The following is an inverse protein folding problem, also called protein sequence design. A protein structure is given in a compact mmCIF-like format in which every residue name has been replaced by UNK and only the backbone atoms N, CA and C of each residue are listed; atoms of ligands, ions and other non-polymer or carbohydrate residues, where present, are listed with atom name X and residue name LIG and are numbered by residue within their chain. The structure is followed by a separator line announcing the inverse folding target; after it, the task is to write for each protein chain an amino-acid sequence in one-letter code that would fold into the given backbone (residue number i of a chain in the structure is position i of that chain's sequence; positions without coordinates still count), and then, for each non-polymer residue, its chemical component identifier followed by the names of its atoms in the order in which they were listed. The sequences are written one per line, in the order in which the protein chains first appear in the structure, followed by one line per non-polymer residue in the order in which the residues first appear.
data_IF_017175540350
#
_entry.id   IF_017175540350
#
_cell.length_a   1.000
_cell.length_b   1.000
_cell.length_c   1.000
_cell.angle_alpha   90.00
_cell.angle_beta   90.00
_cell.angle_gamma   90.00
#
_symmetry.space_group_name_H-M   'P 1'
#
loop_
_entity.id
_entity.type
_entity.pdbx_description
1 polymer ?
#
# COMPACT_ATOMS: atom_id res chain seq x y z
N UNK A 1 -11.53 9.52 -8.77
CA UNK A 1 -11.61 8.33 -8.82
C UNK A 1 -11.04 7.24 -9.91
N UNK A 2 -10.30 7.15 -10.39
CA UNK A 2 -10.13 6.18 -11.57
C UNK A 2 -9.55 4.71 -11.43
N UNK A 3 -10.59 4.38 -12.33
CA UNK A 3 -10.34 2.50 -12.83
C UNK A 3 -8.99 2.33 -13.49
N UNK A 4 -7.59 1.28 -13.01
CA UNK A 4 -6.57 0.81 -13.02
C UNK A 4 -6.98 -0.29 -14.13
N UNK A 5 -7.47 -1.40 -13.69
CA UNK A 5 -7.85 -2.27 -14.31
C UNK A 5 -9.16 -3.23 -13.97
N UNK A 6 -9.60 -4.46 -14.52
CA UNK A 6 -10.80 -5.03 -13.49
C UNK A 6 -10.92 -5.72 -12.41
N UNK A 7 -12.11 -4.56 -12.09
CA UNK A 7 -12.22 -4.68 -10.30
C UNK A 7 -11.50 -4.18 -9.59
N UNK A 8 -10.71 -2.73 -10.03
CA UNK A 8 -9.83 -2.32 -9.35
C UNK A 8 -9.64 -0.38 -9.74
N UNK A 9 -10.34 0.41 -8.54
CA UNK A 9 -9.96 1.73 -8.80
C UNK A 9 -8.82 2.48 -7.96
N UNK A 10 -8.48 3.42 -8.48
CA UNK A 10 -7.45 4.09 -7.57
C UNK A 10 -8.49 5.67 -7.51
N UNK A 11 -8.00 6.26 -5.79
CA UNK A 11 -8.16 7.40 -5.91
C UNK A 11 -6.40 8.18 -5.53
N UNK A 12 -6.21 9.18 -6.40
CA UNK A 12 -4.82 9.88 -6.17
C UNK A 12 -5.31 10.78 -5.16
N UNK A 13 -4.32 11.33 -4.20
CA UNK A 13 -4.05 12.60 -2.99
C UNK A 13 -3.30 12.94 -2.84
N UNK A 14 -3.25 13.93 -2.02
CA UNK A 14 -1.87 14.60 -1.55
C UNK A 14 -1.37 14.89 -0.19
N UNK A 15 -0.66 14.83 0.64
CA UNK A 15 -0.23 15.77 2.03
C UNK A 15 1.15 16.25 1.71
N UNK A 16 1.26 17.45 2.68
CA UNK A 16 2.39 17.75 3.01
C UNK A 16 3.25 17.17 3.94
N UNK A 17 4.32 16.68 3.65
CA UNK A 17 5.16 16.13 4.26
C UNK A 17 6.70 16.84 4.35
N UNK A 18 7.01 17.29 5.47
CA UNK A 18 8.34 18.14 5.74
C UNK A 18 8.68 19.13 4.49
N UNK A 19 7.28 19.80 3.98
CA UNK A 19 7.49 21.14 3.37
C UNK A 19 7.10 20.40 1.84
N UNK A 20 7.28 19.39 1.37
CA UNK A 20 7.08 18.89 0.07
C UNK A 20 5.73 18.15 0.12
N UNK A 21 5.22 18.01 -1.27
CA UNK A 21 3.75 16.78 -1.44
C UNK A 21 4.25 15.95 -1.83
N UNK A 22 4.18 15.19 -0.64
CA UNK A 22 3.78 13.12 -0.63
C UNK A 22 2.97 12.99 -1.25
N UNK A 23 2.66 12.26 -2.50
CA UNK A 23 1.64 11.57 -3.32
C UNK A 23 1.28 10.20 -2.73
N UNK A 24 -0.44 10.08 -2.46
CA UNK A 24 -1.01 9.05 -1.67
C UNK A 24 -1.50 8.32 -2.84
N UNK A 25 -2.20 7.13 -2.59
CA UNK A 25 -3.00 6.41 -3.63
C UNK A 25 -3.95 5.34 -2.52
N UNK A 26 -5.19 5.79 -2.70
CA UNK A 26 -6.19 4.88 -1.66
C UNK A 26 -6.31 3.45 -3.27
N UNK A 27 -6.29 2.30 -2.90
CA UNK A 27 -7.01 1.54 -3.64
C UNK A 27 -8.45 0.39 -3.58
N UNK A 28 -9.09 0.68 -4.18
CA UNK A 28 -10.77 0.13 -3.86
C UNK A 28 -10.74 -1.30 -4.96
N UNK A 29 -11.00 -2.19 -4.48
CA UNK A 29 -10.84 -3.66 -5.29
C UNK A 29 -12.56 -3.76 -4.82
N UNK A 30 -13.18 -3.80 -5.88
CA UNK A 30 -14.64 -5.15 -6.14
C UNK A 30 -14.31 -6.38 -6.11
N UNK A 31 -15.14 -7.34 -4.95
CA UNK A 31 -14.47 -8.61 -4.72
C UNK A 31 -15.68 -9.08 -5.22
N UNK A 32 -15.62 -10.83 -5.49
CA UNK A 32 -16.32 -11.74 -5.79
C UNK A 32 -17.63 -11.49 -5.01
N UNK A 33 -18.77 -11.38 -5.54
CA UNK A 33 -19.70 -10.94 -4.68
C UNK A 33 -20.14 -9.41 -4.37
N UNK A 34 -19.72 -8.31 -4.92
CA UNK A 34 -19.76 -7.07 -5.38
C UNK A 34 -19.87 -6.20 -3.91
N UNK A 35 -19.28 -6.53 -3.36
CA UNK A 35 -18.96 -5.49 -2.08
C UNK A 35 -17.19 -5.09 -2.25
N UNK A 36 -16.86 -3.59 -1.93
CA UNK A 36 -16.14 -3.43 -2.14
C UNK A 36 -14.53 -3.53 -0.59
N UNK A 37 -13.37 -3.76 -1.35
CA UNK A 37 -12.49 -4.05 -0.41
C UNK A 37 -11.42 -2.41 -0.49
N UNK A 38 -11.09 -1.77 0.44
CA UNK A 38 -10.42 -0.61 0.57
C UNK A 38 -9.11 -0.57 1.09
N UNK A 39 -8.00 0.02 0.80
CA UNK A 39 -6.46 -0.26 1.27
C UNK A 39 -6.23 1.02 1.07
N UNK A 40 -5.12 1.81 1.99
CA UNK A 40 -4.55 2.56 2.28
C UNK A 40 -5.54 4.00 1.86
N UNK A 41 -6.50 4.02 2.63
CA UNK A 41 -7.64 5.24 2.67
C UNK A 41 -6.96 6.74 2.49
N UNK A 42 -7.01 7.84 1.60
CA UNK A 42 -6.94 9.15 1.46
C UNK A 42 -7.74 9.83 2.62
N UNK A 43 -8.10 11.04 1.89
CA UNK A 43 -8.63 12.21 3.44
C UNK A 43 -9.94 11.74 2.55
N UNK A 44 -10.98 11.40 3.29
CA UNK A 44 -12.59 11.38 3.46
C UNK A 44 -13.42 12.72 2.56
N UNK A 45 -13.81 12.61 1.59
CA UNK A 45 -14.40 13.88 1.53
C UNK A 45 -15.79 13.90 0.56
N UNK A 46 -17.07 14.13 1.04
CA UNK A 46 -18.16 14.09 0.30
C UNK A 46 -18.34 13.07 -1.05
N UNK A 47 -17.59 13.97 -1.99
CA UNK A 47 -17.51 13.59 -3.24
C UNK A 47 -16.97 12.65 -3.46
N UNK A 48 -15.69 11.98 -2.71
CA UNK A 48 -14.79 10.68 -2.74
C UNK A 48 -15.82 9.37 -2.16
N UNK A 49 -16.38 10.17 -1.29
CA UNK A 49 -17.56 8.94 -0.41
C UNK A 49 -18.51 8.55 -1.63
N UNK A 50 -19.55 9.58 -2.23
CA UNK A 50 -20.38 9.34 -3.23
C UNK A 50 -19.73 8.27 -4.28
N UNK A 51 -18.88 8.39 -4.84
CA UNK A 51 -17.78 7.89 -5.69
C UNK A 51 -17.44 6.52 -5.28
N UNK A 52 -17.00 5.76 -4.15
CA UNK A 52 -16.86 4.83 -3.38
C UNK A 52 -18.45 4.03 -3.34
N UNK A 53 -19.59 4.76 -3.08
CA UNK A 53 -20.75 4.21 -2.83
C UNK A 53 -21.73 4.16 -4.16
N UNK A 54 -20.98 4.92 -5.35
CA UNK A 54 -21.54 4.07 -6.72
C UNK A 54 -20.99 3.34 -6.82
N UNK A 55 -19.73 2.31 -6.35
CA UNK A 55 -19.14 1.13 -6.96
C UNK A 55 -19.39 0.15 -6.22
N UNK A 56 -20.16 0.52 -4.81
CA UNK A 56 -20.59 -0.86 -4.02
C UNK A 56 -20.59 -0.52 -3.14
N UNK A 57 -21.28 -1.85 -2.27
CA UNK A 57 -20.80 -1.35 -0.32
C UNK A 57 -19.72 -1.70 -0.12
N UNK A 58 -19.12 -0.87 0.88
CA UNK A 58 -17.87 -1.13 1.64
C UNK A 58 -18.06 -2.11 2.52
N UNK A 59 -17.43 -3.21 2.45
CA UNK A 59 -17.10 -4.31 3.76
C UNK A 59 -16.25 -4.31 3.76
N UNK A 60 -14.86 -4.53 3.18
CA UNK A 60 -13.43 -4.57 4.22
C UNK A 60 -12.62 -3.33 4.15
N UNK A 61 -12.67 -2.36 5.19
CA UNK A 61 -11.49 -1.32 5.51
C UNK A 61 -9.99 -1.65 5.62
N UNK A 62 -9.12 -1.42 4.71
CA UNK A 62 -7.45 -2.18 5.11
C UNK A 62 -6.41 -1.08 5.19
N UNK A 63 -5.81 -1.21 6.46
CA UNK A 63 -5.24 -0.39 6.96
C UNK A 63 -3.42 -1.52 6.66
N UNK A 64 -3.01 -1.71 6.13
CA UNK A 64 -2.14 -2.96 5.74
C UNK A 64 -0.65 -2.51 6.20
N UNK A 65 0.03 -1.58 6.70
CA UNK A 65 1.02 -0.49 7.21
C UNK A 65 1.14 0.12 8.35
N UNK A 66 2.26 0.14 8.85
CA UNK A 66 1.62 0.94 10.58
C UNK A 66 1.61 2.10 10.32
N UNK A 67 1.94 3.14 9.10
CA UNK A 67 2.15 4.56 8.83
C UNK A 67 0.53 5.12 7.85
N UNK A 68 0.17 3.93 6.98
CA UNK A 68 -0.79 4.06 6.50
C UNK A 68 -2.32 4.66 6.82
N UNK A 69 -2.32 4.98 8.15
CA UNK A 69 -3.98 4.82 9.39
C UNK A 69 -3.98 6.45 9.36
N UNK A 70 -3.50 7.27 8.80
CA UNK A 70 -4.34 8.63 8.75
C UNK A 70 -5.59 9.23 9.22
N UNK A 71 -5.76 8.65 7.84
CA UNK A 71 -7.73 8.81 7.74
C UNK A 71 -8.37 7.81 8.38
N UNK A 72 -7.89 6.50 8.89
CA UNK A 72 -8.52 5.44 8.84
C UNK A 72 -9.72 5.73 9.96
N UNK A 73 -9.84 6.42 10.76
CA UNK A 73 -10.83 6.61 11.89
C UNK A 73 -12.13 7.19 10.83
N UNK A 74 -11.60 8.15 10.29
CA UNK A 74 -12.84 9.20 9.15
C UNK A 74 -13.51 7.98 8.97
N UNK A 75 -12.76 6.99 8.10
CA UNK A 75 -13.62 6.03 7.05
C UNK A 75 -14.45 5.27 7.64
N UNK A 76 -13.65 4.79 9.41
CA UNK A 76 -14.20 3.40 9.91
C UNK A 76 -16.09 4.35 10.82
N UNK A 77 -15.82 5.35 10.89
CA UNK A 77 -16.91 6.48 11.32
C UNK A 77 -18.24 6.46 10.10
N UNK A 78 -17.67 6.91 8.63
CA UNK A 78 -18.64 6.53 8.01
C UNK A 78 -18.84 5.39 7.25
N UNK A 79 -18.21 4.23 7.28
CA UNK A 79 -18.68 2.92 7.40
C UNK A 79 -18.42 1.63 8.48
N UNK A 80 -19.16 2.42 9.31
CA UNK A 80 -19.59 1.24 10.51
C UNK A 80 -19.87 0.08 10.30
N UNK A 81 -20.25 -0.51 9.58
CA UNK A 81 -20.85 -2.37 8.99
C UNK A 81 -19.26 -2.66 8.68
N UNK A 82 -18.70 -1.79 8.26
CA UNK A 82 -17.27 -2.14 7.21
C UNK A 82 -16.09 -2.94 8.31
N UNK A 83 -15.71 -4.48 8.22
CA UNK A 83 -14.48 -4.98 9.03
C UNK A 83 -13.31 -4.27 8.30
N UNK A 84 -12.61 -3.60 10.07
CA UNK A 84 -11.38 -2.92 9.95
C UNK A 84 -10.02 -3.99 9.91
N UNK A 85 -9.23 -4.14 9.08
CA UNK A 85 -8.11 -4.68 9.04
C UNK A 85 -6.97 -4.18 9.20
N UNK A 86 -6.21 -4.22 10.19
CA UNK A 86 -4.80 -3.46 10.53
C UNK A 86 -3.57 -4.15 10.37
N UNK A 87 -2.77 -3.76 10.23
CA UNK A 87 -1.01 -3.87 10.46
C UNK A 87 -1.17 -3.83 12.50
N UNK A 88 -0.15 -4.88 12.66
CA UNK A 88 -0.44 -4.70 14.63
C UNK A 88 -0.12 -3.36 15.16
N UNK A 89 0.67 -2.62 14.57
CA UNK A 89 1.56 -1.08 14.92
C UNK A 89 0.16 -0.17 14.89
N UNK A 90 -1.18 -0.21 14.74
CA UNK A 90 -1.75 0.35 14.10
C UNK A 90 -2.34 0.82 15.27
N UNK A 91 -3.19 -0.35 16.23
CA UNK A 91 -4.00 -0.18 17.35
C UNK A 91 -3.33 0.98 18.43
N UNK A 92 -2.41 0.86 18.88
CA UNK A 92 -1.06 1.99 19.59
C UNK A 92 -1.65 3.31 19.47
N UNK A 93 -1.75 3.98 17.92
CA UNK A 93 -1.97 5.11 17.49
C UNK A 93 -2.91 5.57 17.05
N UNK A 94 -4.22 4.41 16.66
CA UNK A 94 -5.55 5.25 16.55
C UNK A 94 -6.68 4.49 17.32
N UNK A 95 -7.48 4.83 18.39
CA UNK A 95 -8.49 4.21 19.07
C UNK A 95 -9.81 3.64 18.38
N UNK A 96 -9.29 2.22 17.64
CA UNK A 96 -10.30 1.50 17.09
C UNK A 96 -11.16 0.65 18.11
N UNK A 97 -12.18 1.03 17.80
CA UNK A 97 -13.20 -0.25 18.80
C UNK A 97 -13.66 -1.45 18.48
N UNK A 98 -13.69 -2.14 16.98
CA UNK A 98 -13.63 -2.74 16.64
C UNK A 98 -12.43 -3.20 15.62
N UNK A 99 -11.42 -4.24 15.21
CA UNK A 99 -10.77 -4.68 14.10
C UNK A 99 -10.23 -5.68 14.39
N UNK A 100 -9.56 -6.30 13.06
CA UNK A 100 -8.98 -7.80 13.53
C UNK A 100 -7.34 -7.17 12.87
N UNK A 101 -6.18 -7.77 13.64
CA UNK A 101 -4.88 -7.65 13.27
C UNK A 101 -4.28 -8.61 12.05
N UNK A 102 -3.93 -8.01 11.00
CA UNK A 102 -3.39 -8.67 9.79
C UNK A 102 -2.09 -9.27 10.50
N UNK A 103 -2.57 -10.64 10.53
CA UNK A 103 -1.41 -11.45 10.53
C UNK A 103 -1.14 -13.17 10.39
N UNK A 104 0.01 -14.18 10.18
CA UNK A 104 -0.42 -14.94 9.46
C UNK A 104 -1.33 -16.13 10.32
N UNK A 105 -2.47 -16.86 9.75
CA UNK A 105 -3.71 -17.49 10.71
C UNK A 105 -4.53 -17.09 10.45
N UNK A 106 -4.69 -15.65 10.52
CA UNK A 106 -6.10 -14.85 10.02
C UNK A 106 -6.57 -15.60 8.87
N UNK A 107 -8.00 -15.86 8.49
CA UNK A 107 -8.69 -15.97 7.51
C UNK A 107 -9.40 -15.09 7.52
N UNK A 108 -9.06 -14.25 5.95
CA UNK A 108 -9.31 -13.21 5.09
C UNK A 108 -10.13 -13.64 4.88
N UNK A 109 -11.28 -12.64 4.46
CA UNK A 109 -12.71 -13.11 3.64
C UNK A 109 -12.63 -13.04 2.11
N UNK A 110 -11.60 -12.31 1.78
CA UNK A 110 -11.39 -11.88 0.64
C UNK A 110 -10.26 -12.88 -0.09
N UNK A 111 -9.80 -13.58 0.42
CA UNK A 111 -8.71 -14.66 0.20
C UNK A 111 -8.98 -15.46 -1.12
N UNK A 112 -10.71 -15.77 -1.35
CA UNK A 112 -10.88 -15.61 -2.94
C UNK A 112 -10.44 -15.31 -4.16
N UNK A 113 -10.54 -13.52 -4.17
CA UNK A 113 -9.98 -12.28 -4.76
C UNK A 113 -8.96 -12.19 -4.54
N UNK A 114 -8.33 -12.24 -3.25
CA UNK A 114 -6.86 -12.34 -3.47
C UNK A 114 -6.03 -12.79 -2.17
N UNK A 115 -5.11 -13.14 -2.99
CA UNK A 115 -3.52 -13.94 -1.77
C UNK A 115 -3.21 -12.38 -1.34
N UNK A 116 -2.41 -12.67 -0.15
CA UNK A 116 -2.07 -11.79 0.53
C UNK A 116 -0.56 -12.86 1.55
N UNK A 117 0.29 -11.53 2.03
CA UNK A 117 1.11 -12.09 2.50
C UNK A 117 1.85 -10.69 3.90
N UNK A 118 2.19 -10.83 4.86
CA UNK A 118 2.69 -9.73 6.01
C UNK A 118 4.31 -9.80 5.72
N UNK A 119 4.92 -8.99 5.81
CA UNK A 119 6.03 -8.86 5.70
C UNK A 119 6.78 -8.93 7.40
N UNK A 120 7.73 -10.12 7.18
CA UNK A 120 8.11 -10.81 8.65
C UNK A 120 9.08 -9.70 8.78
N UNK A 121 9.05 -9.33 10.22
CA UNK A 121 10.52 -9.01 11.09
C UNK A 121 10.50 -7.66 10.88
N UNK A 122 9.63 -6.78 10.08
CA UNK A 122 9.69 -5.87 10.22
C UNK A 122 9.04 -4.78 10.72
N UNK A 123 8.88 -4.89 12.03
CA UNK A 123 7.91 -4.48 12.87
C UNK A 123 8.00 -2.20 12.86
N UNK A 124 8.85 -1.78 11.84
CA UNK A 124 8.50 -0.54 11.62
C UNK A 124 7.23 -0.19 10.72
N UNK A 125 7.65 -1.42 9.79
CA UNK A 125 6.32 -1.16 8.21
C UNK A 125 5.16 -1.72 8.81
N UNK A 126 5.63 -3.20 9.36
CA UNK A 126 4.58 -4.44 9.28
C UNK A 126 3.33 -4.22 8.45
N UNK A 127 4.19 -4.37 6.94
CA UNK A 127 3.40 -4.00 5.83
C UNK A 127 3.04 -5.40 5.57
N UNK A 128 1.28 -5.48 4.77
CA UNK A 128 0.40 -6.83 3.97
C UNK A 128 0.96 -5.96 2.71
N UNK A 129 1.22 -7.57 1.75
CA UNK A 129 0.93 -7.00 0.14
C UNK A 129 -0.13 -8.06 -0.11
N UNK A 130 -0.65 -7.48 -0.94
CA UNK A 130 -2.09 -8.16 -1.60
C UNK A 130 -1.86 -8.42 -3.09
N UNK A 131 -1.97 -9.77 -3.67
CA UNK A 131 -1.94 -9.97 -5.09
C UNK A 131 -4.04 -10.25 -5.42
N UNK A 132 -4.09 -9.20 -6.46
CA UNK A 132 -5.27 -9.52 -7.01
C UNK A 132 -5.70 -10.45 -8.25
N UNK A 133 -5.65 -11.45 -7.97
CA UNK A 133 -6.05 -12.50 -8.82
C UNK A 133 -6.17 -12.33 -10.47
N UNK A 134 -7.49 -11.58 -9.90
CA UNK A 134 -8.29 -11.12 -11.77
C UNK A 134 -7.44 -10.01 -12.58
N UNK A 135 -7.43 -9.03 -11.96
CA UNK A 135 -6.60 -8.89 -12.85
C UNK A 135 -4.69 -7.88 -12.49
N UNK A 136 -4.58 -9.40 -12.62
CA UNK A 136 -3.19 -9.93 -12.19
C UNK A 136 -2.27 -8.64 -11.06
N UNK A 137 -2.77 -7.93 -9.94
CA UNK A 137 -2.16 -6.45 -9.86
C UNK A 137 -1.66 -7.08 -8.27
N UNK A 138 -0.46 -6.14 -8.15
CA UNK A 138 0.06 -6.80 -7.00
C UNK A 138 -0.23 -5.23 -6.04
N UNK A 139 -0.62 -5.16 -5.03
CA UNK A 139 -0.61 -3.78 -3.84
C UNK A 139 -0.10 -4.01 -2.94
N UNK A 140 0.83 -2.68 -2.73
CA UNK A 140 1.38 -2.42 -1.78
C UNK A 140 1.71 -1.05 -1.26
N UNK A 141 1.92 -0.62 -0.45
CA UNK A 141 2.48 0.55 0.30
C UNK A 141 3.72 0.82 0.19
N UNK A 142 4.82 1.15 1.58
CA UNK A 142 5.97 1.69 1.60
C UNK A 142 7.17 0.34 0.94
N UNK A 143 6.93 -1.06 0.61
CA UNK A 143 7.40 -1.95 0.41
C UNK A 143 8.10 -1.14 -0.90
N UNK A 144 7.19 -1.22 -2.01
CA UNK A 144 7.91 -0.38 -3.22
C UNK A 144 7.43 0.57 -3.42
N UNK A 145 7.72 2.03 -3.96
CA UNK A 145 7.25 3.07 -4.23
C UNK A 145 8.09 3.50 -5.51
N UNK A 146 7.36 4.32 -6.38
CA UNK A 146 7.68 4.85 -7.74
C UNK A 146 7.44 6.06 -8.04
N UNK A 147 8.63 7.12 -7.50
CA UNK A 147 8.62 8.33 -7.98
C UNK A 147 9.52 8.44 -9.22
N UNK A 148 8.70 8.57 -10.32
CA UNK A 148 9.47 8.81 -11.56
C UNK A 148 9.73 10.20 -12.00
N UNK A 149 10.83 10.77 -12.44
CA UNK A 149 11.85 11.88 -12.35
C UNK A 149 10.68 12.84 -12.33
N UNK A 150 10.56 13.44 -10.80
CA UNK A 150 9.58 14.55 -10.75
C UNK A 150 10.51 15.73 -11.34
N UNK A 151 9.67 16.16 -12.25
CA UNK A 151 10.37 17.63 -12.49
C UNK A 151 10.52 18.36 -11.05
N UNK A 152 11.08 18.84 -10.84
CA UNK A 152 11.66 19.50 -8.82
C UNK A 152 10.58 20.95 -9.01
N UNK A 153 9.79 20.49 -8.16
CA UNK A 153 8.70 21.08 -8.22
C UNK A 153 9.30 22.65 -7.73
N UNK A 154 9.34 23.69 -7.87
CA UNK A 154 9.58 25.11 -7.94
C UNK A 154 9.50 25.37 -5.93
N UNK A 155 11.02 26.07 -5.70
CA UNK A 155 11.02 26.59 -4.59
C UNK A 155 11.61 25.55 -3.25
N UNK A 156 11.14 25.61 -1.89
CA UNK A 156 11.56 24.90 -1.05
C UNK A 156 11.30 23.17 -1.03
N UNK A 157 9.75 22.49 -1.66
CA UNK A 157 10.07 21.58 -2.12
C UNK A 157 10.61 20.86 -2.50
N UNK A 158 11.52 21.55 -3.88
CA UNK A 158 12.31 20.63 -4.80
C UNK A 158 13.81 20.96 -4.46
N UNK A 159 13.69 21.67 -3.30
CA UNK A 159 15.50 21.86 -2.44
C UNK A 159 15.22 20.69 -1.68
N UNK A 160 14.37 20.37 -0.95
CA UNK A 160 13.91 19.44 -0.04
C UNK A 160 13.97 17.90 -0.78
N UNK A 161 13.42 17.87 -1.86
CA UNK A 161 13.35 16.80 -2.89
C UNK A 161 14.55 16.22 -3.63
N UNK A 162 15.51 17.02 -3.95
CA UNK A 162 16.43 17.01 -4.58
C UNK A 162 17.74 16.70 -4.05
N UNK A 163 17.53 17.60 -2.53
CA UNK A 163 19.24 17.57 -1.59
C UNK A 163 18.71 16.80 -0.43
N UNK A 164 17.86 16.21 0.13
CA UNK A 164 16.90 15.33 1.14
C UNK A 164 16.83 13.90 0.55
N UNK A 165 15.60 13.71 0.05
CA UNK A 165 14.76 12.98 -0.11
C UNK A 165 15.73 11.51 -1.34
N UNK A 166 16.11 12.01 -2.19
CA UNK A 166 16.21 11.56 -3.24
C UNK A 166 18.41 10.96 -2.43
N UNK A 167 18.74 12.15 -2.55
CA UNK A 167 20.17 11.27 -1.44
C UNK A 167 19.92 10.12 -0.64
N UNK A 168 19.10 10.09 -0.08
CA UNK A 168 18.69 8.91 0.99
C UNK A 168 17.67 7.65 0.47
N UNK A 169 17.35 7.88 -1.02
CA UNK A 169 17.34 6.90 -2.02
C UNK A 169 15.36 6.63 -2.21
N UNK A 170 14.73 7.96 -1.76
CA UNK A 170 13.67 7.89 -2.60
C UNK A 170 13.55 8.77 -3.90
N UNK A 171 13.64 7.70 -4.96
CA UNK A 171 13.91 8.57 -6.13
C UNK A 171 13.80 6.92 -7.19
N UNK A 172 13.02 7.72 -8.20
CA UNK A 172 12.56 6.73 -9.67
C UNK A 172 11.52 5.64 -8.88
N UNK A 173 11.40 3.92 -9.05
CA UNK A 173 11.43 3.07 -8.59
C UNK A 173 12.44 2.47 -7.55
N UNK A 174 11.94 2.32 -6.47
CA UNK A 174 12.72 1.90 -5.20
C UNK A 174 11.95 1.33 -4.32
N UNK A 175 12.49 0.24 -3.33
CA UNK A 175 11.91 -0.07 -2.10
C UNK A 175 12.11 0.96 -0.83
N UNK A 176 11.22 1.33 -0.23
CA UNK A 176 11.34 2.17 1.14
C UNK A 176 12.66 2.20 1.83
N UNK A 177 13.76 2.99 1.78
CA UNK A 177 15.21 3.30 1.82
C UNK A 177 15.74 2.37 3.47
N UNK A 178 14.60 3.11 4.66
CA UNK A 178 15.31 2.25 5.71
C UNK A 178 15.23 0.31 5.37
N UNK A 179 14.12 0.07 4.86
CA UNK A 179 13.96 -1.15 4.32
C UNK A 179 15.46 -1.71 3.27
N UNK A 180 14.93 -0.79 2.30
CA UNK A 180 16.24 -0.94 1.23
C UNK A 180 17.51 -1.33 1.71
N UNK A 181 17.99 -0.83 2.49
CA UNK A 181 19.76 -0.86 3.37
C UNK A 181 19.54 -2.21 4.59
N UNK A 182 18.39 -2.58 4.71
CA UNK A 182 17.98 -3.64 5.44
C UNK A 182 18.04 -3.26 7.33
N UNK A 183 18.34 -1.78 7.67
CA UNK A 183 18.27 -1.30 9.04
C UNK A 183 16.89 -1.80 9.96
N UNK A 184 16.07 -2.34 9.34
CA UNK A 184 14.82 -2.67 9.68
C UNK A 184 14.50 -4.05 9.97
N UNK A 185 15.18 -4.87 9.23
CA UNK A 185 14.92 -6.03 9.15
C UNK A 185 14.98 -6.91 10.49
N UNK A 186 14.88 -7.17 11.09
CA UNK A 186 15.69 -8.38 12.42
C UNK A 186 15.58 -9.70 11.76
N UNK A 187 15.02 -10.51 10.62
CA UNK A 187 15.24 -11.80 10.21
C UNK A 187 15.05 -11.85 8.59
N UNK A 188 16.33 -11.78 8.35
CA UNK A 188 17.14 -11.40 7.06
C UNK A 188 15.92 -12.77 6.09
N UNK A 189 16.51 -13.92 6.68
CA UNK A 189 16.00 -15.30 6.12
C UNK A 189 14.39 -15.85 6.45
N UNK A 190 13.72 -14.90 6.89
CA UNK A 190 12.17 -14.82 7.13
C UNK A 190 11.84 -13.79 5.93
N UNK A 191 12.58 -12.69 5.94
CA UNK A 191 12.02 -11.79 4.63
C UNK A 191 12.54 -11.85 3.74
N UNK A 192 13.45 -12.74 3.28
CA UNK A 192 13.83 -13.76 1.70
C UNK A 192 12.84 -14.41 1.53
N UNK A 193 12.20 -14.95 2.45
CA UNK A 193 11.00 -16.32 2.11
C UNK A 193 9.97 -15.67 1.91
N UNK A 194 9.57 -14.32 2.59
CA UNK A 194 8.39 -13.15 1.91
C UNK A 194 8.44 -13.44 0.49
N UNK A 195 9.27 -12.38 -0.06
CA UNK A 195 10.25 -11.69 -0.91
C UNK A 195 9.88 -12.81 -2.02
N UNK A 196 10.56 -14.11 -2.13
CA UNK A 196 10.32 -15.28 -2.88
C UNK A 196 9.08 -15.69 -3.04
N UNK A 197 8.39 -15.77 -1.89
CA UNK A 197 6.89 -16.14 -2.39
C UNK A 197 5.71 -15.41 -2.86
N UNK A 198 6.40 -13.65 -2.51
CA UNK A 198 5.65 -12.56 -3.10
C UNK A 198 5.85 -12.61 -4.65
N UNK A 199 7.36 -13.30 -5.08
CA UNK A 199 7.76 -13.35 -6.34
C UNK A 199 7.18 -14.59 -6.80
N UNK A 200 6.65 -15.20 -6.71
CA UNK A 200 6.08 -16.61 -7.37
C UNK A 200 4.93 -16.46 -7.93
N UNK A 201 4.23 -15.16 -7.24
CA UNK A 201 3.16 -14.86 -7.84
C UNK A 201 2.88 -14.28 -9.46
N UNK A 202 1.99 -14.42 -9.93
CA UNK A 202 1.64 -13.67 -11.35
C UNK A 202 1.38 -12.61 -11.67
N UNK A 203 1.84 -11.94 -11.14
CA UNK A 203 1.24 -10.10 -11.47
C UNK A 203 2.08 -9.33 -12.35
N UNK A 204 1.60 -8.50 -13.14
CA UNK A 204 1.66 -7.48 -14.48
C UNK A 204 1.93 -6.15 -13.99
N UNK A 205 1.11 -6.32 -12.69
CA UNK A 205 1.30 -4.56 -12.49
C UNK A 205 1.41 -4.07 -10.50
N UNK A 206 2.32 -3.24 -10.41
CA UNK A 206 2.47 -3.33 -9.00
C UNK A 206 1.22 -1.31 -8.71
N UNK A 207 0.71 -1.91 -8.19
CA UNK A 207 0.16 -0.25 -8.19
C UNK A 207 0.12 -0.15 -6.34
N UNK A 208 1.16 0.32 -6.28
CA UNK A 208 1.76 1.58 -5.18
C UNK A 208 0.87 2.49 -4.43
N UNK A 209 1.22 2.87 -3.10
CA UNK A 209 0.86 4.09 -2.51
C UNK A 209 1.50 5.38 -3.22
N UNK A 210 2.54 5.44 -3.33
CA UNK A 210 3.27 6.82 -3.41
C UNK A 210 3.66 6.27 -4.63
N UNK A 211 3.52 7.72 -5.75
CA UNK A 211 4.24 7.93 -7.12
C UNK A 211 3.46 7.10 -8.05
N UNK A 212 3.92 6.76 -9.28
CA UNK A 212 3.53 6.21 -10.15
C UNK A 212 3.11 4.57 -10.18
N UNK A 213 2.03 3.49 -10.69
CA UNK A 213 1.71 2.48 -10.94
C UNK A 213 2.65 1.83 -11.80
N UNK A 214 3.26 0.50 -11.39
CA UNK A 214 4.09 -0.06 -12.56
C UNK A 214 3.50 -0.99 -12.88
N UNK A 215 2.87 0.05 -14.36
CA UNK A 215 1.95 -0.98 -15.29
C UNK A 215 2.83 -2.00 -16.44
N UNK A 216 4.14 -1.93 -16.67
CA UNK A 216 4.82 -2.70 -17.64
C UNK A 216 6.53 -3.24 -16.93
N UNK A 217 6.16 -4.21 -17.32
CA UNK A 217 7.58 -5.16 -16.45
C UNK A 217 7.73 -5.36 -15.29
N UNK A 218 6.22 -5.31 -14.34
CA UNK A 218 6.31 -5.56 -13.03
C UNK A 218 7.34 -6.57 -12.31
N UNK A 219 7.03 -7.86 -12.88
CA UNK A 219 8.42 -8.74 -12.70
C UNK A 219 10.32 -8.86 -12.75
N UNK A 220 9.70 -7.93 -13.13
CA UNK A 220 11.66 -7.36 -13.94
C UNK A 220 12.16 -6.45 -12.58
N UNK A 221 10.84 -5.32 -12.80
CA UNK A 221 11.18 -4.40 -11.86
C UNK A 221 11.02 -4.93 -10.29
N UNK A 222 10.47 -5.99 -10.04
CA UNK A 222 9.98 -6.34 -8.65
C UNK A 222 11.74 -7.17 -8.22
N UNK A 223 11.94 -8.07 -9.11
CA UNK A 223 13.19 -8.61 -9.32
C UNK A 223 14.69 -7.81 -9.13
N UNK A 224 14.57 -6.80 -10.12
CA UNK A 224 15.42 -5.95 -9.56
C UNK A 224 16.00 -5.07 -8.62
N UNK A 225 14.13 -4.64 -7.70
CA UNK A 225 14.36 -4.34 -6.53
C UNK A 225 14.63 -5.29 -5.68
N UNK A 226 14.58 -6.46 -5.45
CA UNK A 226 14.58 -6.93 -4.30
C UNK A 226 15.47 -8.37 -4.16
N UNK A 227 16.13 -8.48 -5.44
CA UNK A 227 17.28 -9.13 -5.56
C UNK A 227 18.12 -9.80 -4.54
N UNK A 228 18.65 -8.58 -3.85
CA UNK A 228 19.52 -8.53 -2.88
C UNK A 228 19.50 -9.27 -1.06
N UNK A 229 17.63 -9.69 -1.51
CA UNK A 229 17.13 -10.48 -0.07
C UNK A 229 17.00 -11.85 -0.43
N UNK A 230 17.36 -11.81 -1.80
CA UNK A 230 17.39 -13.84 -1.91
C UNK A 230 18.38 -14.30 -1.72
N UNK A 231 19.67 -13.90 -1.96
CA UNK A 231 20.35 -14.28 -1.72
C UNK A 231 21.41 -14.88 -0.12
#
# INVERSE_FOLDING_TARGET
MRQIAEDIWVHEDSMNMLGTQLGLRMTVVRLEGGSLWLHSATALTPELQQQVNALGSVRYIVAANNHHSRWLQDWADAYPEADLYVSAGIPRKVPLSKYHILQLGIEAPWANDLSWETMPSVPLFCETVFFHHKSQSLIVTDFIQNYPDEQPADGFSGVMTKYVFQPIGFKGCCIAPPLKLGLTIKDKQAFGRFVEHVKSWDFQRIVVTHGEVIEQQAKSVFEKLTHRFCS
#
